data_IF_139283377103
#
_entry.id   IF_139283377103
#
_cell.length_a   1.000
_cell.length_b   1.000
_cell.length_c   1.000
_cell.angle_alpha   90.00
_cell.angle_beta   90.00
_cell.angle_gamma   90.00
#
_symmetry.space_group_name_H-M   'P 1'
#
loop_
_entity.id
_entity.type
_entity.pdbx_description
1 polymer ?
#
# COMPACT_ATOMS: atom_id res chain seq x y z
N UNK A 1 13.09 -11.56 -4.62
CA UNK A 1 13.75 -9.45 -4.49
C UNK A 1 14.40 -8.49 -5.52
N UNK A 2 15.20 -9.76 -6.39
CA UNK A 2 15.72 -8.79 -7.14
C UNK A 2 14.76 -8.47 -8.64
N UNK A 3 13.86 -8.82 -9.23
CA UNK A 3 13.22 -9.23 -9.79
C UNK A 3 12.22 -7.77 -9.68
N UNK A 4 11.62 -7.09 -7.98
CA UNK A 4 10.91 -5.81 -8.13
C UNK A 4 11.96 -4.86 -8.26
N UNK A 5 13.06 -4.86 -7.69
CA UNK A 5 13.98 -4.09 -8.04
C UNK A 5 14.36 -3.63 -9.41
N UNK A 6 14.74 -4.68 -10.27
CA UNK A 6 14.79 -4.44 -11.84
C UNK A 6 13.61 -3.85 -12.50
N UNK A 7 12.21 -3.86 -12.00
CA UNK A 7 11.23 -3.58 -12.64
C UNK A 7 10.80 -2.05 -11.94
N UNK A 8 11.58 -1.83 -11.24
CA UNK A 8 11.20 -0.36 -10.40
C UNK A 8 11.66 0.88 -11.01
N UNK A 9 10.81 2.12 -11.14
CA UNK A 9 10.90 3.54 -12.01
C UNK A 9 11.03 3.94 -10.78
N UNK A 10 10.53 4.13 -9.81
CA UNK A 10 10.50 5.03 -8.87
C UNK A 10 10.48 4.44 -7.39
N UNK A 11 11.98 4.82 -6.54
CA UNK A 11 11.59 4.29 -5.19
C UNK A 11 12.19 5.30 -4.37
N UNK A 12 11.63 4.90 -3.06
CA UNK A 12 11.21 6.22 -2.14
C UNK A 12 11.95 5.23 -0.77
N UNK A 13 12.72 6.60 -0.38
CA UNK A 13 13.27 6.10 0.70
C UNK A 13 12.89 6.57 1.94
N UNK A 14 12.71 6.41 3.19
CA UNK A 14 12.11 6.76 4.12
C UNK A 14 13.15 6.79 5.25
N UNK A 15 13.86 7.88 5.78
CA UNK A 15 14.93 7.56 6.65
C UNK A 15 14.86 8.62 8.29
N UNK A 16 15.37 8.12 9.07
CA UNK A 16 14.79 8.74 10.29
C UNK A 16 15.87 9.89 10.68
N UNK A 17 15.41 10.79 11.74
CA UNK A 17 16.75 11.80 12.45
C UNK A 17 17.50 11.69 12.48
N UNK A 18 17.78 10.38 13.14
CA UNK A 18 18.92 9.61 13.84
C UNK A 18 20.28 9.28 12.80
N UNK A 19 20.00 9.59 11.59
CA UNK A 19 20.61 9.17 10.44
C UNK A 19 21.41 10.39 10.05
N UNK A 20 22.55 10.09 9.78
CA UNK A 20 23.31 11.40 9.15
C UNK A 20 23.45 11.16 7.50
N UNK A 21 22.77 12.94 6.80
CA UNK A 21 22.19 12.98 6.10
C UNK A 21 23.83 12.12 4.43
N UNK A 22 25.04 12.89 5.73
CA UNK A 22 26.12 12.12 4.77
C UNK A 22 25.98 11.03 4.03
N UNK A 23 25.47 9.56 5.15
CA UNK A 23 25.58 8.28 4.74
C UNK A 23 24.28 7.82 3.63
N UNK A 24 23.45 9.12 3.18
CA UNK A 24 22.47 8.54 2.64
C UNK A 24 23.05 8.12 0.93
N UNK A 25 24.11 8.52 0.53
CA UNK A 25 24.52 8.67 -0.87
C UNK A 25 25.24 7.09 -0.99
N UNK A 26 26.01 6.80 0.16
CA UNK A 26 26.26 5.31 0.50
C UNK A 26 24.91 4.47 0.05
N UNK A 27 23.81 4.39 0.48
CA UNK A 27 22.73 3.42 0.68
C UNK A 27 22.27 4.03 -0.57
N UNK A 28 21.97 5.08 -1.56
CA UNK A 28 21.86 5.20 -2.71
C UNK A 28 22.35 4.52 -3.86
N UNK A 29 23.79 4.08 -3.31
CA UNK A 29 25.07 3.45 -4.46
C UNK A 29 24.12 1.98 -4.51
N UNK A 30 23.95 1.52 -2.70
CA UNK A 30 23.60 0.10 -3.25
C UNK A 30 22.38 0.03 -3.84
N UNK A 31 21.25 0.41 -3.40
CA UNK A 31 20.18 0.42 -3.91
C UNK A 31 20.15 0.80 -5.41
N UNK A 32 20.88 1.53 -6.15
CA UNK A 32 21.24 1.53 -7.63
C UNK A 32 21.80 0.61 -8.47
N UNK A 33 22.72 -0.59 -7.64
CA UNK A 33 23.24 -1.34 -8.09
C UNK A 33 22.24 -2.84 -8.35
N UNK A 34 20.91 -2.70 -7.69
CA UNK A 34 19.98 -3.55 -8.17
C UNK A 34 18.67 -2.44 -9.14
N UNK A 35 18.24 -1.72 -9.01
CA UNK A 35 17.63 -0.76 -9.23
C UNK A 35 18.22 0.40 -10.32
N UNK A 36 18.87 -0.55 -11.34
CA UNK A 36 20.35 0.33 -12.25
C UNK A 36 19.10 2.00 -12.86
N UNK A 37 18.38 1.64 -13.53
CA UNK A 37 17.19 2.77 -14.25
C UNK A 37 16.30 3.34 -13.07
N UNK A 38 16.49 2.98 -12.07
CA UNK A 38 15.01 3.85 -10.72
C UNK A 38 15.61 5.04 -10.60
N UNK A 39 14.46 5.92 -10.44
CA UNK A 39 14.62 7.33 -9.65
C UNK A 39 15.01 7.08 -8.29
N UNK A 40 15.16 7.22 -7.30
CA UNK A 40 15.71 7.26 -5.97
C UNK A 40 15.42 8.53 -5.49
N UNK A 41 14.36 8.79 -4.61
CA UNK A 41 13.70 10.22 -3.96
C UNK A 41 14.00 9.54 -1.82
N UNK A 42 14.69 10.90 -1.08
CA UNK A 42 15.11 10.39 -0.32
C UNK A 42 13.89 11.46 0.81
N UNK A 43 13.17 10.96 1.84
CA UNK A 43 12.70 11.48 2.36
C UNK A 43 12.55 11.17 4.03
N UNK A 44 12.57 12.21 4.74
CA UNK A 44 12.65 11.90 6.17
C UNK A 44 10.91 11.56 6.99
N UNK A 45 11.15 10.78 7.61
CA UNK A 45 9.89 9.96 8.60
C UNK A 45 9.22 11.01 9.27
N UNK A 46 9.97 12.14 9.40
CA UNK A 46 8.56 13.67 10.28
C UNK A 46 8.07 14.31 8.76
N UNK A 47 8.78 14.11 8.11
CA UNK A 47 8.11 15.17 7.09
C UNK A 47 7.23 14.69 5.77
N UNK A 48 6.54 12.94 5.71
CA UNK A 48 6.38 12.18 5.38
C UNK A 48 4.74 12.60 4.48
N UNK A 49 4.00 13.57 6.09
CA UNK A 49 3.20 13.49 5.65
C UNK A 49 2.80 15.18 5.38
N UNK A 50 3.74 16.09 5.38
CA UNK A 50 3.60 17.42 4.96
C UNK A 50 4.31 17.49 3.74
N UNK A 51 5.07 16.70 3.07
CA UNK A 51 5.63 16.83 2.04
C UNK A 51 4.79 16.36 0.82
N UNK A 52 3.69 16.07 1.07
CA UNK A 52 2.39 16.13 -0.60
C UNK A 52 2.59 15.87 -1.98
N UNK A 53 3.24 14.44 -1.20
CA UNK A 53 3.85 14.02 -2.73
C UNK A 53 2.41 13.24 -3.72
N UNK A 54 2.71 13.36 -4.69
CA UNK A 54 1.39 12.59 -5.40
C UNK A 54 1.13 11.26 -5.11
N UNK A 55 -0.06 10.71 -5.04
CA UNK A 55 -0.63 9.54 -4.99
C UNK A 55 0.04 8.76 -6.45
N UNK A 56 -0.28 7.35 -5.89
CA UNK A 56 1.03 6.67 -6.66
C UNK A 56 1.62 6.63 -7.64
N UNK A 57 3.10 7.24 -6.99
CA UNK A 57 4.02 7.49 -7.76
C UNK A 57 4.89 6.66 -7.31
N UNK A 58 5.09 5.78 -6.32
CA UNK A 58 6.22 5.22 -6.22
C UNK A 58 5.93 3.61 -6.79
N UNK A 59 7.12 3.04 -7.13
CA UNK A 59 6.74 1.04 -7.11
C UNK A 59 7.54 0.93 -5.86
N UNK A 60 8.25 1.04 -5.31
CA UNK A 60 8.78 1.01 -3.72
C UNK A 60 8.62 1.80 -3.16
N UNK A 61 8.56 1.59 -1.82
CA UNK A 61 8.74 2.39 -0.33
C UNK A 61 9.95 1.31 0.21
N UNK A 62 10.93 2.01 0.88
CA UNK A 62 11.94 1.74 1.67
C UNK A 62 11.47 2.29 2.91
N UNK A 63 10.97 1.46 4.22
CA UNK A 63 10.95 1.86 5.47
C UNK A 63 11.96 1.01 6.32
N UNK A 64 12.39 2.25 7.21
CA UNK A 64 12.79 1.72 8.48
C UNK A 64 14.79 1.48 8.24
N UNK A 65 15.04 0.98 6.78
CA UNK A 65 16.21 0.48 6.94
C UNK A 65 17.77 1.47 7.15
N UNK A 66 17.57 2.40 6.90
CA UNK A 66 18.92 3.58 6.83
C UNK A 66 18.63 3.89 8.39
N UNK A 67 17.61 3.76 9.38
CA UNK A 67 17.85 4.33 10.50
C UNK A 67 18.41 3.37 11.38
N UNK A 68 19.54 3.40 12.32
CA UNK A 68 19.79 2.84 13.80
C UNK A 68 18.89 2.15 14.57
N UNK A 69 18.02 3.33 15.21
CA UNK A 69 16.63 2.75 15.94
C UNK A 69 15.59 2.33 15.03
N UNK A 70 14.67 1.56 16.28
CA UNK A 70 13.44 1.55 15.34
C UNK A 70 12.56 3.21 15.14
N UNK A 71 11.84 3.04 13.13
CA UNK A 71 11.26 3.78 13.08
C UNK A 71 9.95 3.52 13.33
N UNK A 72 9.14 4.30 14.43
CA UNK A 72 8.14 3.79 14.64
C UNK A 72 7.11 4.65 13.44
N UNK A 73 6.22 3.26 13.03
CA UNK A 73 5.10 3.46 11.94
C UNK A 73 4.14 4.22 12.68
N UNK A 74 3.40 5.35 12.21
CA UNK A 74 2.09 5.56 12.71
C UNK A 74 1.84 5.63 11.73
N UNK A 75 0.20 5.18 11.94
CA UNK A 75 -1.18 4.62 10.95
C UNK A 75 -0.95 6.12 10.35
N UNK A 76 -0.82 7.10 10.67
CA UNK A 76 -1.17 8.43 9.62
C UNK A 76 0.13 8.12 8.66
N UNK A 77 1.16 7.90 8.77
CA UNK A 77 2.66 7.87 7.92
C UNK A 77 2.55 6.36 7.01
N UNK A 78 1.79 5.12 7.58
CA UNK A 78 1.33 4.06 6.69
C UNK A 78 0.51 4.37 5.65
N UNK A 79 -0.66 5.80 6.76
CA UNK A 79 -1.57 5.48 5.23
C UNK A 79 -0.88 6.43 3.88
N UNK A 80 0.11 7.33 4.76
CA UNK A 80 0.22 7.97 3.25
C UNK A 80 1.54 7.33 2.40
N UNK A 81 2.08 6.30 2.81
CA UNK A 81 2.98 5.65 2.29
C UNK A 81 2.42 4.57 1.62
N UNK A 82 1.12 4.04 2.18
CA UNK A 82 0.17 2.92 0.84
C UNK A 82 -0.21 4.07 -0.12
N UNK A 83 -0.85 5.55 0.27
CA UNK A 83 -1.21 6.57 -0.79
C UNK A 83 -0.23 6.81 -1.72
N UNK A 84 0.97 7.44 -1.46
CA UNK A 84 1.78 7.21 -2.43
C UNK A 84 2.99 6.18 -3.71
N UNK A 85 2.36 5.02 -3.05
CA UNK A 85 2.68 3.70 -3.68
C UNK A 85 1.88 3.48 -4.71
N UNK A 86 2.14 2.86 -6.02
CA UNK A 86 1.09 2.38 -7.12
C UNK A 86 0.65 0.97 -6.52
N UNK A 87 -0.68 0.64 -7.30
CA UNK A 87 -1.33 -0.19 -7.17
C UNK A 87 -0.10 -1.61 -7.83
N UNK A 88 -0.24 -2.66 -7.41
CA UNK A 88 1.25 -3.72 -6.86
C UNK A 88 2.62 -3.17 -6.64
N UNK A 89 2.28 -2.03 -5.74
CA UNK A 89 3.03 -1.11 -5.48
C UNK A 89 4.13 -1.79 -4.05
N UNK A 90 5.30 -1.94 -4.02
CA UNK A 90 6.16 -3.02 -2.83
C UNK A 90 6.29 -1.54 -1.49
N UNK A 91 5.92 -2.33 -0.43
CA UNK A 91 6.44 -1.63 1.09
C UNK A 91 7.49 -2.51 1.98
N UNK A 92 8.68 -2.17 1.53
CA UNK A 92 10.01 -3.42 2.14
C UNK A 92 10.16 -2.52 3.46
N UNK A 93 10.03 -2.85 4.51
CA UNK A 93 10.68 -2.36 6.02
C UNK A 93 11.02 -3.46 7.05
N UNK A 94 11.82 -2.90 7.36
CA UNK A 94 12.73 -3.35 8.76
C UNK A 94 11.75 -2.79 10.27
N UNK A 95 11.56 -4.57 10.45
CA UNK A 95 10.69 -4.30 11.35
C UNK A 95 11.39 -5.35 12.75
N UNK A 96 11.42 -4.73 13.73
CA UNK A 96 12.13 -5.33 15.40
C UNK A 96 10.78 -6.53 15.55
N UNK A 97 11.81 -7.77 16.17
CA UNK A 97 11.19 -8.55 16.63
C UNK A 97 9.95 -8.53 17.34
N UNK A 98 10.41 -7.37 18.62
CA UNK A 98 9.55 -7.55 19.65
C UNK A 98 7.95 -6.67 19.35
N UNK A 99 8.28 -6.08 17.98
CA UNK A 99 6.81 -5.16 18.21
C UNK A 99 6.68 -5.97 16.29
N UNK A 100 6.71 -7.45 15.75
CA UNK A 100 6.40 -7.38 14.80
C UNK A 100 5.03 -8.03 14.79
N UNK A 101 4.10 -8.45 15.45
CA UNK A 101 3.49 -9.13 15.04
C UNK A 101 2.38 -7.72 15.45
N UNK A 102 2.47 -7.20 16.31
CA UNK A 102 1.59 -5.07 16.09
C UNK A 102 1.84 -4.11 14.64
N UNK A 103 3.10 -4.35 14.10
CA UNK A 103 3.51 -3.68 13.35
C UNK A 103 3.07 -4.34 11.91
N UNK A 104 2.95 -6.03 11.74
CA UNK A 104 2.51 -6.20 10.36
C UNK A 104 1.30 -6.33 10.66
N UNK A 105 0.57 -6.06 11.57
CA UNK A 105 -1.21 -5.99 11.55
C UNK A 105 -1.46 -4.83 11.39
N UNK A 106 -0.92 -3.38 11.74
CA UNK A 106 -0.91 -2.11 11.15
C UNK A 106 -0.73 -1.93 9.75
N UNK A 107 -0.01 -2.67 8.88
CA UNK A 107 0.59 -3.44 7.97
C UNK A 107 -1.01 -3.40 7.04
N UNK A 108 -1.56 -4.58 7.62
CA UNK A 108 -2.60 -5.05 7.27
C UNK A 108 -4.34 -4.40 7.20
N UNK A 109 -4.12 -3.30 8.38
CA UNK A 109 -4.96 -2.86 9.03
C UNK A 109 -5.19 -1.03 7.76
N UNK A 110 -4.10 -0.64 7.26
CA UNK A 110 -3.49 0.01 6.44
C UNK A 110 -3.93 -0.31 5.06
N UNK A 111 -4.45 -1.39 4.65
CA UNK A 111 -4.80 -2.02 3.71
C UNK A 111 -3.72 -2.45 2.89
N UNK A 112 -2.53 -2.94 3.09
CA UNK A 112 -1.18 -3.63 2.74
C UNK A 112 -1.59 -5.48 2.67
N UNK A 113 -1.83 -5.75 1.68
CA UNK A 113 -1.33 -7.36 1.38
C UNK A 113 -0.47 -8.11 0.95
N UNK A 114 -0.82 -9.39 1.54
CA UNK A 114 0.58 -10.19 1.27
C UNK A 114 2.04 -9.65 1.73
N UNK A 115 1.45 -9.18 3.45
CA UNK A 115 2.83 -9.15 4.25
C UNK A 115 3.20 -10.89 4.54
N UNK A 116 4.63 -10.51 3.93
CA UNK A 116 5.72 -11.98 4.27
C UNK A 116 7.03 -11.27 4.66
N UNK A 117 7.46 -11.82 6.06
CA UNK A 117 9.17 -11.59 6.10
C UNK A 117 9.68 -12.32 4.86
N UNK A 118 10.63 -11.44 4.56
CA UNK A 118 12.38 -11.67 3.89
C UNK A 118 12.98 -12.35 4.36
N UNK A 119 13.68 -13.70 3.52
CA UNK A 119 14.61 -14.35 4.25
C UNK A 119 16.02 -13.19 4.69
N UNK A 120 16.87 -13.33 4.97
CA UNK A 120 18.09 -12.58 5.71
C UNK A 120 19.34 -12.77 4.80
N UNK A 121 19.32 -13.79 3.34
CA UNK A 121 20.02 -13.60 2.12
C UNK A 121 19.18 -12.37 1.42
N UNK A 122 18.54 -11.91 1.39
CA UNK A 122 17.89 -10.93 0.81
C UNK A 122 18.98 -9.20 1.61
N UNK A 123 19.72 -9.58 2.50
CA UNK A 123 19.87 -8.45 3.17
C UNK A 123 21.81 -7.35 2.51
N UNK A 124 21.15 -7.81 1.41
CA UNK A 124 21.87 -6.58 0.43
C UNK A 124 21.46 -4.62 1.10
N UNK A 125 20.25 -4.87 1.76
CA UNK A 125 19.30 -3.88 1.81
C UNK A 125 20.38 -3.60 3.66
N UNK A 126 21.05 -4.62 4.29
CA UNK A 126 20.98 -3.89 5.82
C UNK A 126 22.68 -3.91 5.81
N UNK A 127 23.46 -2.50 5.40
CA UNK A 127 24.65 -2.34 5.48
C UNK A 127 25.55 -2.65 6.73
N UNK A 128 24.32 -2.51 8.23
CA UNK A 128 25.26 -2.61 9.34
C UNK A 128 25.20 -4.05 9.95
N UNK A 129 26.92 -4.14 9.88
CA UNK A 129 27.43 -5.99 10.10
C UNK A 129 27.41 -5.97 11.76
N UNK A 130 26.61 -5.12 12.36
CA UNK A 130 26.82 -5.06 13.85
C UNK A 130 25.66 -5.87 14.46
N UNK A 131 26.24 -7.16 14.31
CA UNK A 131 25.69 -8.36 14.36
C UNK A 131 24.74 -8.93 15.22
N UNK A 132 24.57 -7.94 16.35
CA UNK A 132 23.24 -7.92 17.93
C UNK A 132 22.87 -6.99 17.28
N UNK A 133 22.12 -6.19 16.81
CA UNK A 133 21.68 -4.92 16.06
C UNK A 133 20.19 -6.13 14.88
N UNK A 134 21.16 -6.34 14.33
CA UNK A 134 20.81 -7.26 12.92
C UNK A 134 19.67 -8.60 13.09
N UNK A 135 20.59 -9.15 14.23
CA UNK A 135 19.62 -10.55 14.81
C UNK A 135 18.00 -10.48 15.18
N UNK A 136 18.15 -9.46 15.66
CA UNK A 136 16.84 -8.46 16.53
C UNK A 136 15.72 -8.07 15.37
N UNK A 137 16.09 -8.09 14.21
CA UNK A 137 15.00 -7.16 13.05
C UNK A 137 14.67 -8.19 12.32
N UNK A 138 13.52 -8.23 11.93
CA UNK A 138 13.53 -8.97 10.21
C UNK A 138 13.33 -7.78 9.20
N UNK A 139 13.27 -8.38 7.84
CA UNK A 139 12.85 -7.39 7.03
C UNK A 139 11.60 -8.20 6.55
N UNK A 140 10.74 -7.44 5.83
CA UNK A 140 9.17 -7.49 5.52
C UNK A 140 8.76 -6.92 4.19
N UNK A 141 8.34 -8.30 3.74
CA UNK A 141 7.72 -7.47 2.14
C UNK A 141 6.14 -7.40 2.46
N UNK A 142 5.57 -6.32 2.42
CA UNK A 142 4.44 -6.04 2.18
C UNK A 142 3.82 -5.04 0.62
N UNK A 143 2.40 -5.58 -0.03
CA UNK A 143 1.85 -5.57 -1.03
C UNK A 143 1.28 -4.37 -1.22
N UNK A 144 0.75 -3.33 -2.05
CA UNK A 144 -0.15 -2.71 -2.14
C UNK A 144 -1.22 -3.63 -3.02
N UNK A 145 -2.46 -3.18 -2.94
CA UNK A 145 -3.45 -4.24 -3.91
C UNK A 145 -3.13 -3.65 -5.50
N UNK A 146 -3.61 -4.44 -6.18
CA UNK A 146 -3.82 -4.16 -7.47
C UNK A 146 -5.15 -2.90 -7.97
N UNK A 147 -5.48 -2.05 -7.13
CA UNK A 147 -6.42 -1.04 -7.23
C UNK A 147 -6.02 -0.04 -6.19
N UNK A 148 -6.52 1.05 -6.95
CA UNK A 148 -6.45 2.03 -5.75
C UNK A 148 -7.97 2.35 -5.13
N UNK A 149 -7.59 3.02 -4.14
CA UNK A 149 -8.95 3.11 -3.14
C UNK A 149 -9.75 4.17 -4.20
N UNK A 150 -11.36 3.92 -4.16
CA UNK A 150 -11.88 4.53 -4.80
C UNK A 150 -12.23 4.56 -6.70
N UNK A 151 -11.68 3.43 -6.84
CA UNK A 151 -11.75 2.91 -7.85
C UNK A 151 -12.95 2.04 -8.49
N UNK A 152 -13.62 2.19 -9.16
CA UNK A 152 -15.39 1.51 -9.42
C UNK A 152 -14.93 1.00 -11.53
N UNK A 153 -15.29 -0.33 -11.41
CA UNK A 153 -15.32 -0.80 -11.76
C UNK A 153 -16.89 -1.21 -12.46
N UNK A 154 -17.61 -1.23 -13.63
CA UNK A 154 -18.42 -0.93 -13.71
C UNK A 154 -18.94 -2.79 -13.61
N UNK A 155 -19.63 -3.47 -13.09
CA UNK A 155 -20.19 -4.45 -13.04
C UNK A 155 -20.68 -4.99 -14.61
N UNK A 156 -19.92 -6.20 -14.89
CA UNK A 156 -20.41 -6.72 -16.10
C UNK A 156 -21.43 -7.58 -15.77
N UNK A 157 -22.83 -7.52 -16.41
CA UNK A 157 -23.83 -8.59 -16.33
C UNK A 157 -23.24 -9.54 -17.35
N UNK A 158 -23.24 -10.51 -16.55
CA UNK A 158 -22.66 -11.68 -17.23
C UNK A 158 -23.47 -12.83 -18.05
N UNK A 159 -23.76 -11.74 -19.43
CA UNK A 159 -24.27 -12.75 -20.53
C UNK A 159 -23.58 -12.80 -21.87
N UNK A 160 -22.55 -12.25 -21.85
CA UNK A 160 -21.65 -12.07 -22.77
C UNK A 160 -20.01 -12.63 -22.76
N UNK A 161 -20.29 -14.32 -23.26
CA UNK A 161 -19.22 -15.19 -23.31
C UNK A 161 -19.03 -14.76 -24.82
N UNK A 162 -18.09 -13.62 -25.16
CA UNK A 162 -17.06 -14.02 -26.41
C UNK A 162 -15.69 -13.13 -26.29
N UNK A 163 -15.17 -13.80 -26.46
CA UNK A 163 -13.40 -13.65 -26.68
C UNK A 163 -13.30 -12.09 -27.51
N UNK A 164 -12.89 -11.48 -27.13
CA UNK A 164 -11.60 -10.60 -28.19
C UNK A 164 -11.63 -8.62 -27.68
N UNK A 165 -10.18 -8.87 -27.44
CA UNK A 165 -9.60 -7.20 -27.66
C UNK A 165 -10.34 -6.39 -26.65
N UNK A 166 -8.66 -5.80 -25.92
CA UNK A 166 -9.48 -4.89 -25.00
C UNK A 166 -8.93 -3.57 -25.61
N UNK A 167 -9.69 -2.38 -26.75
CA UNK A 167 -9.82 -1.12 -26.76
C UNK A 167 -9.74 -0.50 -25.90
N UNK A 168 -8.95 0.06 -25.70
CA UNK A 168 -8.35 1.67 -24.93
C UNK A 168 -10.10 2.31 -25.56
N UNK A 169 -10.94 2.74 -24.61
CA UNK A 169 -12.22 3.51 -24.57
C UNK A 169 -12.13 5.05 -23.74
N UNK A 170 -11.69 5.83 -24.24
CA UNK A 170 -11.48 6.99 -23.80
C UNK A 170 -12.95 7.44 -23.44
N UNK A 171 -13.12 8.29 -21.51
CA UNK A 171 -13.94 8.50 -21.28
C UNK A 171 -14.80 9.31 -22.37
N UNK A 172 -15.93 9.33 -21.99
CA UNK A 172 -16.64 10.78 -22.11
C UNK A 172 -18.10 10.05 -22.74
N UNK A 173 -19.19 10.43 -21.75
CA UNK A 173 -20.58 9.96 -21.66
C UNK A 173 -20.94 9.60 -20.25
N UNK A 174 -22.12 10.50 -19.84
CA UNK A 174 -22.45 10.01 -19.08
C UNK A 174 -23.29 9.54 -18.81
N UNK A 175 -23.65 8.08 -18.10
CA UNK A 175 -24.77 7.30 -18.58
C UNK A 175 -25.59 7.59 -16.91
N UNK A 176 -26.46 8.49 -16.85
CA UNK A 176 -28.09 8.12 -15.98
C UNK A 176 -28.71 7.19 -15.91
N UNK A 177 -27.93 6.36 -14.91
CA UNK A 177 -29.23 5.40 -14.10
C UNK A 177 -30.57 6.01 -14.45
N UNK A 178 -31.05 5.21 -15.37
CA UNK A 178 -32.92 5.27 -15.71
C UNK A 178 -33.35 4.25 -14.83
N UNK A 179 -34.03 3.90 -13.84
CA UNK A 179 -34.49 3.49 -12.95
C UNK A 179 -36.11 3.15 -13.86
N UNK A 180 -36.63 2.14 -14.66
CA UNK A 180 -38.01 1.98 -15.36
C UNK A 180 -38.80 1.74 -13.97
N UNK A 181 -39.51 2.91 -13.73
CA UNK A 181 -40.60 2.94 -13.00
C UNK A 181 -41.42 1.47 -12.77
N UNK A 182 -41.38 -0.04 -12.98
CA UNK A 182 -41.92 -1.20 -13.02
C UNK A 182 -40.88 -1.98 -12.58
N UNK A 183 -39.77 -1.40 -11.51
CA UNK A 183 -38.48 -2.14 -10.72
C UNK A 183 -38.45 -1.70 -10.03
N UNK A 184 -39.60 -0.62 -9.17
CA UNK A 184 -39.93 -0.01 -8.09
C UNK A 184 -40.72 -1.47 -7.07
N UNK A 185 -40.41 -1.87 -6.15
CA UNK A 185 -40.76 -2.82 -5.79
C UNK A 185 -41.46 -1.57 -4.26
N UNK A 186 -42.93 -2.11 -4.48
CA UNK A 186 -43.68 -1.46 -3.39
C UNK A 186 -43.22 -1.63 -1.91
N UNK A 187 -42.64 -0.82 -0.85
CA UNK A 187 -42.11 -1.05 0.04
C UNK A 187 -43.50 -1.04 0.67
N UNK A 188 -44.36 -0.79 0.86
CA UNK A 188 -45.79 -0.99 1.56
C UNK A 188 -46.14 -2.79 1.65
N UNK A 189 -45.86 -3.21 0.16
CA UNK A 189 -45.65 -5.16 0.05
C UNK A 189 -44.46 -6.14 0.67
N UNK A 190 -43.83 -5.05 1.30
CA UNK A 190 -43.13 -5.38 2.51
C UNK A 190 -43.01 -6.00 3.58
N UNK A 191 -43.65 -5.20 3.65
CA UNK A 191 -44.71 -5.15 5.27
C UNK A 191 -45.49 -6.15 6.33
N UNK A 192 -45.54 -6.87 6.38
CA UNK A 192 -45.99 -8.13 7.05
C UNK A 192 -47.40 -7.58 8.32
N UNK A 193 -48.40 -7.77 8.55
CA UNK A 193 -49.66 -7.06 9.57
C UNK A 193 -48.76 -7.09 10.55
N UNK A 194 -47.67 -7.89 10.86
CA UNK A 194 -47.52 -7.72 12.01
C UNK A 194 -46.27 -6.87 12.37
N UNK A 195 -45.33 -6.49 11.75
CA UNK A 195 -44.55 -5.33 11.40
C UNK A 195 -45.47 -3.82 11.55
N UNK A 196 -46.61 -3.52 11.22
CA UNK A 196 -47.23 -2.22 11.29
C UNK A 196 -47.80 -2.17 12.77
N UNK A 197 -47.86 -3.19 13.67
CA UNK A 197 -48.32 -3.11 15.14
C UNK A 197 -47.44 -2.33 15.75
N UNK A 198 -47.97 -1.17 16.18
CA UNK A 198 -46.79 -0.70 17.29
C UNK A 198 -46.48 -1.76 18.34
N UNK A 199 -45.41 -1.55 18.93
CA UNK A 199 -45.69 -1.95 20.38
C UNK A 199 -45.92 -1.39 21.30
N UNK A 200 -46.95 -1.66 22.34
CA UNK A 200 -47.39 -1.52 23.76
C UNK A 200 -46.55 -0.98 24.54
N UNK A 201 -46.34 0.45 24.46
CA UNK A 201 -45.52 0.93 25.45
C UNK A 201 -46.10 0.44 26.86
N UNK A 202 -45.43 -0.29 27.59
CA UNK A 202 -46.15 -0.39 29.14
C UNK A 202 -45.27 0.87 30.34
#
# INVERSE_FOLDING_TARGET
MDEIFACAKNILVIWATDVNPENLPGFQNIIQTKAKQAVIAFENAEMVIESKRASSSFDIVLFGLVSKRETRATTDMLNELFRVLRPNGHLIALVEHTTQLQTVDQFKMCGFTSCSPLDTNSSFLIENKDDHVNKMRSLWLCQKPSFDIGYSVPLRNGSDTRTGQISSLTASGKTTWTMDDDDLIDTDELLDEQDRKKPDVK
#
